data_IF_548617726235
#
_entry.id   IF_548617726235
#
_cell.length_a   1.000
_cell.length_b   1.000
_cell.length_c   1.000
_cell.angle_alpha   90.00
_cell.angle_beta   90.00
_cell.angle_gamma   90.00
#
_symmetry.space_group_name_H-M   'P 1'
#
loop_
_entity.id
_entity.type
_entity.pdbx_description
1 polymer ?
#
# COMPACT_ATOMS: atom_id res chain seq x y z
N UNK A 1 33.78 36.61 54.65
CA UNK A 1 34.79 35.18 55.53
C UNK A 1 35.70 35.20 54.80
N UNK A 2 37.18 34.89 54.93
CA UNK A 2 38.00 33.84 54.44
C UNK A 2 38.32 33.71 52.64
N UNK A 3 39.04 33.92 52.20
CA UNK A 3 40.56 34.23 52.45
C UNK A 3 41.40 32.66 52.39
N UNK A 4 42.30 31.96 52.01
CA UNK A 4 43.52 32.65 50.98
C UNK A 4 44.16 31.14 50.54
N UNK A 5 45.10 31.98 49.29
CA UNK A 5 46.06 31.19 48.83
C UNK A 5 47.43 31.58 49.65
N UNK A 6 48.36 30.62 49.57
CA UNK A 6 48.58 29.37 49.18
C UNK A 6 49.98 28.89 50.09
N UNK A 7 50.92 28.25 49.32
CA UNK A 7 52.06 28.23 49.67
C UNK A 7 53.05 26.72 49.57
N UNK A 8 54.32 26.48 49.26
CA UNK A 8 55.09 25.52 49.19
C UNK A 8 55.90 24.63 50.53
N UNK A 9 56.81 24.27 50.35
CA UNK A 9 57.89 23.49 50.16
C UNK A 9 58.55 22.47 50.43
N UNK A 10 59.71 21.79 49.44
CA UNK A 10 60.81 21.18 50.01
C UNK A 10 60.45 19.61 50.91
N UNK A 11 61.49 18.83 50.94
CA UNK A 11 62.97 18.47 50.16
C UNK A 11 63.03 16.85 50.23
N UNK A 12 64.33 17.07 49.63
CA UNK A 12 65.47 15.63 49.32
C UNK A 12 66.02 14.95 50.62
N UNK A 13 66.55 13.71 50.41
CA UNK A 13 67.52 13.28 49.27
C UNK A 13 68.55 11.98 49.60
N UNK A 14 69.24 11.69 49.11
CA UNK A 14 70.09 10.15 48.76
C UNK A 14 69.37 9.05 47.84
N UNK A 15 69.98 8.33 47.56
CA UNK A 15 71.94 8.01 47.30
C UNK A 15 72.53 7.71 46.54
N UNK A 16 73.68 7.50 45.92
CA UNK A 16 74.73 7.03 44.94
C UNK A 16 74.74 6.13 44.71
N UNK A 17 75.42 5.81 43.25
CA UNK A 17 76.62 4.78 42.30
C UNK A 17 75.99 4.66 41.28
N UNK A 18 77.19 4.18 40.26
CA UNK A 18 78.29 4.33 40.51
C UNK A 18 78.85 4.61 38.92
N UNK A 19 80.33 5.12 38.03
CA UNK A 19 80.57 5.93 37.00
C UNK A 19 81.23 4.88 36.35
N UNK A 20 81.51 4.76 35.20
CA UNK A 20 82.55 4.78 34.57
C UNK A 20 82.32 6.10 32.71
N UNK A 21 83.16 6.36 32.33
CA UNK A 21 83.43 7.10 31.30
C UNK A 21 83.97 7.11 29.67
N UNK A 22 83.54 7.86 28.63
CA UNK A 22 84.22 8.02 27.91
C UNK A 22 83.93 8.98 26.84
N UNK A 23 84.56 9.54 26.14
CA UNK A 23 84.43 10.83 24.78
C UNK A 23 85.12 11.07 23.89
N UNK A 24 85.26 11.90 23.04
CA UNK A 24 84.38 12.56 22.15
C UNK A 24 83.96 12.61 21.24
N UNK A 25 82.60 13.17 20.93
CA UNK A 25 83.01 14.23 19.42
C UNK A 25 81.77 15.39 19.47
N UNK A 26 81.93 15.76 18.54
CA UNK A 26 81.21 17.52 18.78
C UNK A 26 80.53 17.67 17.42
N UNK A 27 79.29 18.00 17.13
CA UNK A 27 78.51 18.77 16.32
C UNK A 27 77.30 19.32 17.26
N UNK A 28 76.93 20.71 17.02
CA UNK A 28 75.84 21.42 17.90
C UNK A 28 74.47 21.45 16.35
N UNK A 29 74.08 19.46 16.62
CA UNK A 29 72.54 19.81 15.64
C UNK A 29 71.74 20.25 16.07
N UNK A 30 71.02 21.38 15.59
CA UNK A 30 70.14 22.45 15.62
C UNK A 30 68.82 21.76 14.79
N UNK A 31 68.06 21.16 15.70
CA UNK A 31 66.68 20.52 15.71
C UNK A 31 66.16 21.42 15.59
N UNK A 32 65.41 21.81 14.16
CA UNK A 32 64.54 22.57 13.62
C UNK A 32 63.25 21.45 13.78
N UNK A 33 62.60 22.47 14.62
CA UNK A 33 61.12 22.01 15.23
C UNK A 33 60.28 21.76 13.49
N UNK A 34 59.74 20.46 12.90
CA UNK A 34 59.33 19.89 12.03
C UNK A 34 58.28 21.52 11.39
N UNK A 35 58.07 22.28 10.75
CA UNK A 35 57.35 23.37 10.59
C UNK A 35 56.10 22.72 9.90
N UNK A 36 54.85 22.48 11.09
CA UNK A 36 54.10 22.08 10.24
C UNK A 36 52.93 22.84 9.27
N UNK A 37 53.43 22.52 7.62
CA UNK A 37 52.85 22.93 6.88
C UNK A 37 51.15 22.68 7.22
N UNK A 38 50.40 23.67 6.97
CA UNK A 38 49.03 23.60 7.14
C UNK A 38 48.13 23.09 5.84
N UNK A 39 47.75 21.72 6.75
CA UNK A 39 47.10 20.90 5.85
C UNK A 39 46.48 21.39 4.55
N UNK A 40 46.76 21.93 3.25
CA UNK A 40 45.80 22.38 1.95
C UNK A 40 44.36 22.16 1.98
N UNK A 41 43.42 22.85 2.56
CA UNK A 41 42.30 22.44 2.34
C UNK A 41 41.95 21.63 1.02
N UNK A 42 41.65 20.67 0.92
CA UNK A 42 41.10 20.33 -1.02
C UNK A 42 40.40 21.03 -0.86
N UNK A 43 40.01 21.84 -2.26
CA UNK A 43 39.16 22.44 -2.27
C UNK A 43 37.45 21.61 -2.78
N UNK A 44 36.92 21.97 -1.71
CA UNK A 44 35.53 21.27 -1.69
C UNK A 44 34.91 21.00 -2.93
N UNK A 45 35.37 20.49 -4.15
CA UNK A 45 34.41 20.33 -5.15
C UNK A 45 33.17 20.19 -5.24
N UNK A 46 32.48 21.04 -4.96
CA UNK A 46 31.04 21.26 -5.53
C UNK A 46 30.58 20.59 -6.05
N UNK A 47 30.22 19.32 -6.17
CA UNK A 47 29.67 18.32 -7.12
C UNK A 47 28.10 18.66 -7.23
N UNK A 48 28.28 19.32 -8.76
CA UNK A 48 26.72 19.92 -9.20
C UNK A 48 25.82 18.44 -9.91
N UNK A 49 25.01 18.17 -9.39
CA UNK A 49 24.62 17.10 -10.02
C UNK A 49 24.23 16.95 -11.84
N UNK A 50 24.01 16.61 -12.19
CA UNK A 50 23.84 16.30 -13.65
C UNK A 50 22.33 16.90 -13.89
N UNK A 51 22.42 17.73 -14.99
CA UNK A 51 21.15 18.78 -15.42
C UNK A 51 19.71 17.67 -15.43
N UNK A 52 18.64 17.69 -15.31
CA UNK A 52 17.08 17.16 -14.88
C UNK A 52 17.05 16.19 -14.01
N UNK A 53 18.57 15.67 -13.48
CA UNK A 53 18.04 14.60 -11.95
C UNK A 53 17.62 15.06 -10.86
N UNK A 54 16.91 14.40 -10.07
CA UNK A 54 15.96 14.63 -8.79
C UNK A 54 17.17 15.82 -8.23
N UNK A 55 18.40 15.49 -7.77
CA UNK A 55 18.90 16.59 -6.87
C UNK A 55 19.24 18.35 -7.49
N UNK A 56 19.17 17.86 -9.35
CA UNK A 56 18.77 19.33 -10.04
C UNK A 56 17.75 19.81 -9.43
N UNK A 57 16.77 19.34 -9.85
CA UNK A 57 15.25 19.05 -9.79
C UNK A 57 15.27 20.24 -8.48
N UNK A 58 15.85 19.55 -7.23
CA UNK A 58 15.75 20.09 -6.08
C UNK A 58 16.64 21.50 -5.77
N UNK A 59 17.54 21.34 -6.12
CA UNK A 59 18.01 23.08 -6.31
C UNK A 59 17.29 24.20 -7.19
N UNK A 60 17.20 23.84 -8.09
CA UNK A 60 15.95 24.35 -9.35
C UNK A 60 14.86 25.48 -8.68
N UNK A 61 14.42 24.40 -7.67
CA UNK A 61 13.21 24.26 -6.61
C UNK A 61 13.19 24.49 -5.10
N UNK A 62 14.65 25.37 -5.29
CA UNK A 62 15.20 25.53 -4.12
C UNK A 62 14.18 26.09 -3.16
N UNK A 63 13.61 26.17 -1.77
CA UNK A 63 12.81 26.64 -0.92
C UNK A 63 11.31 26.15 -0.93
N UNK A 64 11.20 24.73 -1.97
CA UNK A 64 9.72 24.76 -2.40
C UNK A 64 10.48 22.69 -1.43
N UNK A 65 9.14 22.55 -0.34
CA UNK A 65 9.40 20.93 0.21
C UNK A 65 9.25 20.09 -0.49
N UNK A 66 9.59 19.93 -1.65
CA UNK A 66 9.85 18.60 -2.59
C UNK A 66 10.08 17.32 -2.10
N UNK A 67 11.09 17.37 -1.20
CA UNK A 67 11.55 15.92 -0.18
C UNK A 67 10.77 15.62 0.86
N UNK A 68 9.70 15.11 0.00
CA UNK A 68 8.50 14.77 1.06
C UNK A 68 7.79 13.47 0.57
N UNK A 69 7.17 13.06 1.53
CA UNK A 69 6.56 11.54 1.38
C UNK A 69 5.39 12.00 0.43
N UNK A 70 5.11 10.80 -0.33
CA UNK A 70 3.60 11.10 -1.43
C UNK A 70 2.31 11.49 -0.85
N UNK A 71 1.86 11.03 0.49
CA UNK A 71 1.17 11.65 1.09
C UNK A 71 1.05 13.05 0.83
N UNK A 72 2.04 13.95 1.05
CA UNK A 72 2.04 15.14 0.61
C UNK A 72 2.89 15.48 -0.41
N UNK A 73 2.72 14.73 -1.76
CA UNK A 73 2.38 15.28 -2.68
C UNK A 73 1.66 16.54 -3.24
N UNK A 74 1.63 16.87 -4.36
CA UNK A 74 0.70 17.43 -5.18
C UNK A 74 1.35 17.99 -6.67
N UNK A 75 0.32 18.61 -7.29
CA UNK A 75 0.95 18.27 -8.89
C UNK A 75 1.94 18.78 -9.03
N UNK A 76 2.75 19.65 -8.61
CA UNK A 76 3.65 19.88 -8.84
C UNK A 76 5.25 18.73 -8.87
N UNK A 77 4.50 17.91 -7.48
CA UNK A 77 5.50 16.93 -7.46
C UNK A 77 5.31 15.97 -8.78
N UNK A 78 3.56 15.73 -9.35
CA UNK A 78 3.83 14.96 -10.65
C UNK A 78 4.47 15.63 -11.78
N UNK A 79 3.76 17.11 -11.82
CA UNK A 79 4.85 17.39 -13.14
C UNK A 79 6.27 17.60 -12.88
N UNK A 80 6.59 17.33 -11.97
CA UNK A 80 8.62 17.77 -12.10
C UNK A 80 9.04 16.73 -12.08
N UNK A 81 8.25 15.06 -11.86
CA UNK A 81 8.29 13.61 -11.88
C UNK A 81 8.34 13.44 -13.13
N UNK A 82 7.91 14.44 -14.28
CA UNK A 82 7.34 14.03 -15.66
C UNK A 82 5.88 13.01 -15.75
N UNK A 83 5.23 12.61 -14.41
CA UNK A 83 4.03 12.19 -14.91
C UNK A 83 2.89 12.70 -15.96
N UNK A 84 3.07 11.79 -16.52
CA UNK A 84 1.80 11.99 -17.82
C UNK A 84 0.19 11.69 -17.35
N UNK A 85 -0.52 12.00 -17.91
CA UNK A 85 -1.88 11.78 -17.82
C UNK A 85 -2.42 11.29 -19.27
N UNK A 86 -3.84 10.33 -19.26
CA UNK A 86 -4.45 10.41 -20.55
C UNK A 86 -5.50 9.72 -20.10
N UNK A 87 -6.60 10.28 -20.44
CA UNK A 87 -7.88 9.71 -19.94
C UNK A 87 -8.49 8.71 -21.60
N UNK A 88 -9.02 7.69 -21.51
CA UNK A 88 -8.87 6.64 -22.44
C UNK A 88 -10.69 6.55 -22.49
N UNK A 89 -11.23 6.22 -23.44
CA UNK A 89 -12.83 6.23 -23.61
C UNK A 89 -13.22 5.11 -22.33
N UNK A 90 -14.55 5.76 -21.97
CA UNK A 90 -15.05 4.68 -21.03
C UNK A 90 -15.35 3.28 -21.09
N UNK A 91 -15.35 2.58 -20.73
CA UNK A 91 -15.46 0.94 -20.60
C UNK A 91 -17.00 0.22 -20.02
N UNK A 92 -18.16 1.44 -21.36
CA UNK A 92 -19.03 1.09 -21.30
C UNK A 92 -20.03 -0.01 -21.79
N UNK A 93 -19.17 -0.71 -22.28
CA UNK A 93 -19.70 -2.44 -23.10
C UNK A 93 -19.14 -3.56 -22.55
N UNK A 94 -19.70 -4.60 -22.27
CA UNK A 94 -21.25 -4.37 -23.10
C UNK A 94 -22.26 -3.90 -21.58
N UNK A 95 -23.76 -3.80 -22.69
CA UNK A 95 -24.69 -3.81 -21.70
C UNK A 95 -25.83 -4.60 -22.24
N UNK A 96 -26.71 -4.64 -20.83
CA UNK A 96 -27.37 -6.07 -21.83
C UNK A 96 -28.68 -5.63 -22.54
N UNK A 97 -28.61 -5.96 -23.68
CA UNK A 97 -29.59 -5.82 -24.72
C UNK A 97 -31.12 -6.09 -24.25
N UNK A 98 -31.89 -4.96 -23.88
CA UNK A 98 -33.31 -5.09 -23.31
C UNK A 98 -34.39 -4.89 -24.58
N UNK A 99 -34.39 -6.05 -25.67
CA UNK A 99 -34.95 -6.19 -26.57
C UNK A 99 -36.33 -5.98 -26.24
N UNK A 100 -37.51 -4.97 -27.51
CA UNK A 100 -38.56 -5.48 -27.03
C UNK A 100 -39.43 -6.51 -27.10
N UNK A 101 -39.88 -6.76 -26.09
CA UNK A 101 -40.57 -8.73 -26.24
C UNK A 101 -40.04 -9.45 -26.03
N UNK A 102 -38.40 -9.78 -25.62
CA UNK A 102 -37.30 -10.63 -24.55
C UNK A 102 -38.26 -10.52 -23.73
N UNK A 103 -38.52 -11.46 -22.90
CA UNK A 103 -38.82 -11.89 -21.34
C UNK A 103 -37.50 -11.58 -20.26
N UNK A 104 -37.40 -10.53 -19.41
CA UNK A 104 -36.31 -10.37 -18.89
C UNK A 104 -35.47 -11.79 -17.70
N UNK A 105 -34.43 -11.65 -18.00
CA UNK A 105 -33.37 -13.06 -17.82
C UNK A 105 -33.74 -13.18 -16.74
N UNK A 106 -33.68 -14.76 -16.51
CA UNK A 106 -33.91 -15.61 -15.00
C UNK A 106 -33.84 -15.03 -13.65
N UNK A 107 -32.34 -14.32 -13.48
CA UNK A 107 -31.62 -13.57 -12.76
C UNK A 107 -32.05 -12.53 -12.43
N UNK A 108 -33.16 -11.90 -12.92
CA UNK A 108 -33.79 -10.47 -13.06
C UNK A 108 -35.06 -10.66 -12.10
N UNK A 109 -35.74 -11.94 -12.24
CA UNK A 109 -37.21 -12.19 -11.70
C UNK A 109 -36.81 -12.91 -10.14
N UNK A 110 -35.65 -13.86 -9.91
CA UNK A 110 -34.94 -14.35 -9.17
C UNK A 110 -33.18 -14.02 -8.89
N UNK A 111 -32.96 -13.01 -8.22
CA UNK A 111 -31.28 -13.04 -8.52
C UNK A 111 -30.84 -13.90 -7.52
N UNK A 112 -29.75 -14.47 -8.17
CA UNK A 112 -29.15 -15.40 -7.04
C UNK A 112 -28.01 -14.77 -5.93
N UNK A 113 -27.98 -15.57 -5.34
CA UNK A 113 -26.76 -15.29 -3.72
C UNK A 113 -25.70 -14.06 -4.33
N UNK A 114 -24.97 -14.86 -5.70
CA UNK A 114 -23.75 -14.16 -6.29
C UNK A 114 -24.33 -12.67 -6.39
N UNK A 115 -25.62 -12.11 -7.19
CA UNK A 115 -25.94 -11.23 -7.35
C UNK A 115 -26.39 -10.26 -6.18
N UNK A 116 -26.96 -10.99 -5.42
CA UNK A 116 -27.33 -10.39 -4.31
C UNK A 116 -25.93 -9.55 -3.32
N UNK A 117 -24.98 -10.44 -3.16
CA UNK A 117 -24.21 -10.38 -2.12
C UNK A 117 -22.96 -9.21 -3.17
N UNK A 118 -23.01 -9.51 -4.52
CA UNK A 118 -22.41 -8.44 -5.59
C UNK A 118 -23.44 -6.92 -5.17
N UNK A 119 -24.28 -7.08 -5.31
CA UNK A 119 -24.88 -5.76 -5.24
C UNK A 119 -25.02 -4.87 -3.64
N UNK A 120 -25.40 -5.70 -2.74
CA UNK A 120 -24.90 -5.28 -1.00
C UNK A 120 -23.64 -4.55 -1.30
N UNK A 121 -22.27 -5.33 -2.01
CA UNK A 121 -20.89 -4.71 -2.04
C UNK A 121 -20.93 -3.46 -2.42
N UNK A 122 -21.91 -3.08 -3.86
CA UNK A 122 -21.04 -2.05 -4.37
C UNK A 122 -22.56 -1.26 -3.93
N UNK A 123 -23.59 -0.97 -3.56
CA UNK A 123 -24.12 -0.05 -2.62
C UNK A 123 -23.19 0.19 -1.35
N UNK A 124 -22.49 -0.97 -0.47
CA UNK A 124 -21.40 -0.73 0.64
C UNK A 124 -20.27 0.64 0.07
N UNK A 125 -19.94 0.90 -1.60
CA UNK A 125 -19.11 1.15 -1.85
C UNK A 125 -19.30 2.76 -2.16
N UNK A 126 -20.81 2.64 -2.72
CA UNK A 126 -21.31 4.04 -2.97
C UNK A 126 -22.07 5.38 -2.12
N UNK A 127 -22.24 4.63 -0.75
CA UNK A 127 -22.66 5.29 0.39
C UNK A 127 -21.84 5.94 1.04
N UNK A 128 -22.04 7.52 0.77
CA UNK A 128 -21.68 8.36 1.47
C UNK A 128 -21.19 8.50 2.81
N UNK A 129 -20.09 9.37 3.43
CA UNK A 129 -20.02 9.61 4.74
C UNK A 129 -19.91 8.62 5.98
N UNK A 130 -20.51 7.68 5.66
CA UNK A 130 -20.55 6.76 6.96
C UNK A 130 -20.01 5.51 7.14
N UNK A 131 -18.84 5.12 5.96
CA UNK A 131 -18.03 3.84 5.89
C UNK A 131 -16.69 4.01 5.76
N UNK A 132 -16.66 3.68 7.64
CA UNK A 132 -14.88 3.81 8.13
C UNK A 132 -13.90 2.84 6.63
N UNK A 133 -13.06 3.08 6.19
CA UNK A 133 -11.91 3.04 5.36
C UNK A 133 -11.96 0.92 5.48
N UNK A 134 -11.96 0.34 6.54
CA UNK A 134 -12.32 -1.28 6.25
C UNK A 134 -13.43 -1.41 5.74
N UNK A 135 -14.55 -0.84 5.71
CA UNK A 135 -15.63 -1.40 5.28
C UNK A 135 -15.64 -1.10 3.75
N UNK A 136 -15.39 -0.48 3.04
CA UNK A 136 -15.38 -0.06 1.60
C UNK A 136 -14.30 -0.93 0.94
N UNK A 137 -12.83 -1.11 2.01
CA UNK A 137 -12.08 -1.81 1.50
C UNK A 137 -12.61 -3.69 1.59
N UNK A 138 -13.18 -3.54 2.63
CA UNK A 138 -13.98 -5.22 2.31
C UNK A 138 -14.88 -5.39 1.14
N UNK A 139 -15.51 -4.01 0.87
CA UNK A 139 -16.71 -4.34 0.12
C UNK A 139 -15.95 -4.42 -1.54
N UNK A 140 -15.17 -3.67 -1.79
CA UNK A 140 -14.20 -4.03 -3.23
C UNK A 140 -13.47 -4.93 -3.19
N UNK A 141 -13.08 -5.52 -2.40
CA UNK A 141 -12.83 -7.15 -2.10
C UNK A 141 -13.66 -8.08 -1.98
N UNK A 142 -14.84 -7.79 -1.78
CA UNK A 142 -16.03 -9.05 -1.89
C UNK A 142 -16.29 -8.46 -3.69
N UNK A 143 -16.92 -7.57 -3.68
CA UNK A 143 -16.93 -7.33 -5.29
C UNK A 143 -15.37 -8.03 -6.36
N UNK A 144 -14.70 -8.02 -6.22
CA UNK A 144 -13.12 -8.61 -6.96
C UNK A 144 -13.75 -10.22 -7.08
N UNK A 145 -13.45 -10.45 -5.40
CA UNK A 145 -13.65 -11.82 -5.20
C UNK A 145 -14.60 -12.06 -5.96
N UNK A 146 -15.99 -11.72 -6.05
CA UNK A 146 -17.49 -12.42 -6.50
C UNK A 146 -16.75 -12.61 -7.97
N UNK A 147 -16.30 -11.24 -9.05
CA UNK A 147 -16.23 -10.92 -10.32
C UNK A 147 -15.22 -11.77 -10.58
N UNK A 148 -13.86 -12.15 -9.88
CA UNK A 148 -12.66 -13.06 -10.11
C UNK A 148 -12.34 -14.00 -9.32
N UNK A 149 -13.09 -14.98 -8.58
CA UNK A 149 -12.36 -15.61 -6.83
C UNK A 149 -11.25 -16.03 -7.26
N UNK A 150 -10.61 -16.79 -7.77
CA UNK A 150 -9.25 -17.53 -8.39
C UNK A 150 -8.16 -16.11 -7.92
N UNK A 151 -8.53 -15.35 -9.03
CA UNK A 151 -7.16 -13.86 -9.00
C UNK A 151 -7.14 -13.12 -7.83
N UNK A 152 -8.46 -13.08 -7.14
CA UNK A 152 -8.23 -11.46 -5.79
C UNK A 152 -8.61 -12.41 -4.81
N UNK A 153 -8.00 -13.80 -4.83
CA UNK A 153 -8.69 -15.03 -3.68
C UNK A 153 -7.23 -14.07 -2.63
N UNK A 154 -5.74 -13.60 -2.57
CA UNK A 154 -5.09 -13.10 -1.59
C UNK A 154 -4.98 -11.43 -1.39
N UNK A 155 -6.03 -10.94 -1.01
CA UNK A 155 -5.31 -9.65 -0.75
C UNK A 155 -4.60 -9.25 0.10
N UNK A 156 -3.43 -8.29 0.81
CA UNK A 156 -2.90 -8.09 1.45
C UNK A 156 -3.50 -6.49 1.76
N UNK A 157 -4.05 -6.94 3.24
CA UNK A 157 -4.90 -5.23 3.66
C UNK A 157 -3.26 -4.19 4.05
N UNK A 158 -3.75 -2.88 3.98
CA UNK A 158 -2.71 -1.69 4.22
C UNK A 158 -1.42 -2.17 4.24
N UNK A 159 -0.96 -2.60 2.82
CA UNK A 159 0.20 -2.78 2.39
C UNK A 159 1.00 -1.71 2.02
N UNK A 160 2.47 -1.89 3.36
CA UNK A 160 3.46 -0.31 3.25
C UNK A 160 4.62 -0.73 2.25
N UNK A 161 4.61 0.63 1.47
CA UNK A 161 5.40 0.51 0.32
C UNK A 161 6.86 1.43 0.80
N UNK A 162 7.83 0.59 0.47
CA UNK A 162 9.00 1.63 1.07
C UNK A 162 9.69 2.65 -0.15
N UNK A 163 10.17 3.79 -0.21
CA UNK A 163 10.50 4.10 -1.23
C UNK A 163 12.21 3.96 -1.42
N UNK A 164 12.88 3.88 -2.23
CA UNK A 164 14.35 3.91 -2.52
C UNK A 164 14.85 5.15 -3.31
N UNK A 165 15.47 5.71 -2.63
CA UNK A 165 16.15 7.02 -3.43
C UNK A 165 17.14 7.22 -3.15
N UNK A 166 18.81 6.98 -3.88
CA UNK A 166 19.99 6.77 -3.79
C UNK A 166 20.66 5.58 -3.21
N UNK A 167 21.19 5.78 -1.90
CA UNK A 167 21.69 5.02 -0.74
C UNK A 167 20.67 4.65 0.26
N UNK A 168 19.41 5.23 0.09
CA UNK A 168 18.52 5.19 1.36
C UNK A 168 17.24 4.62 0.60
N UNK A 169 16.59 3.72 2.61
CA UNK A 169 15.21 2.98 2.16
C UNK A 169 14.85 4.25 2.85
N UNK A 170 13.61 4.59 2.54
CA UNK A 170 12.21 5.10 3.31
C UNK A 170 11.33 4.51 3.53
N UNK A 171 11.58 4.04 4.56
CA UNK A 171 10.16 3.02 5.15
C UNK A 171 8.79 3.35 5.18
N UNK A 172 8.02 2.43 4.79
CA UNK A 172 6.50 2.28 5.18
C UNK A 172 6.00 3.99 4.28
N UNK A 173 6.64 4.54 3.51
CA UNK A 173 6.56 5.81 2.64
C UNK A 173 5.56 6.13 1.50
N UNK A 174 4.75 5.32 1.61
CA UNK A 174 3.55 5.30 0.73
C UNK A 174 2.85 3.74 1.48
N UNK A 175 1.68 3.80 1.12
CA UNK A 175 0.16 3.15 1.77
C UNK A 175 -1.15 2.56 0.99
N UNK A 176 -0.75 1.32 0.38
CA UNK A 176 -2.26 1.26 0.04
C UNK A 176 -2.69 0.79 0.64
N UNK A 177 -4.28 0.66 0.28
CA UNK A 177 -5.62 0.07 1.10
C UNK A 177 -5.58 -1.13 1.19
N UNK A 178 -5.78 -1.96 -0.08
CA UNK A 178 -5.74 -3.22 -0.16
C UNK A 178 -4.18 -3.27 -1.67
N UNK A 179 -3.75 -4.78 -1.96
CA UNK A 179 -3.15 -4.66 -3.11
C UNK A 179 -3.22 -6.20 -3.17
N UNK A 180 -3.01 -6.97 -4.55
CA UNK A 180 -2.84 -7.94 -5.24
C UNK A 180 -1.77 -8.01 -6.11
N UNK A 181 -0.81 -9.58 -6.43
CA UNK A 181 -0.18 -9.76 -7.06
C UNK A 181 0.77 -9.43 -6.31
N UNK A 182 0.81 -8.95 -4.79
CA UNK A 182 2.00 -8.41 -4.22
C UNK A 182 2.99 -9.25 -4.24
N UNK A 183 4.42 -9.15 -4.27
CA UNK A 183 5.64 -9.89 -4.16
C UNK A 183 5.91 -10.19 -2.61
N UNK A 184 5.57 -11.18 -2.33
CA UNK A 184 5.85 -11.67 -0.94
C UNK A 184 7.12 -11.80 -0.51
N UNK A 185 8.09 -11.71 0.27
CA UNK A 185 9.01 -12.28 0.73
C UNK A 185 8.36 -12.72 2.25
N UNK A 186 8.85 -14.38 2.14
CA UNK A 186 8.41 -15.11 3.24
C UNK A 186 8.90 -14.35 4.69
N UNK A 187 9.39 -13.49 4.53
CA UNK A 187 9.73 -12.72 6.03
C UNK A 187 8.32 -12.07 6.59
N UNK A 188 7.45 -12.62 6.91
CA UNK A 188 6.21 -12.65 7.89
C UNK A 188 5.90 -11.48 8.21
N UNK A 189 4.79 -10.22 7.53
CA UNK A 189 5.01 -8.96 8.00
C UNK A 189 3.98 -8.76 9.48
N UNK A 190 4.12 -7.98 10.30
CA UNK A 190 3.87 -8.40 11.32
C UNK A 190 2.35 -7.84 11.68
N UNK A 191 1.61 -7.37 10.37
CA UNK A 191 0.24 -6.61 10.63
C UNK A 191 -1.00 -8.09 9.99
N UNK A 192 0.07 -9.07 9.81
CA UNK A 192 -0.78 -10.41 9.64
C UNK A 192 -2.06 -10.51 10.73
N UNK A 193 -2.36 -9.81 11.88
CA UNK A 193 -2.89 -10.24 12.80
C UNK A 193 -4.55 -10.25 13.18
N UNK A 194 -5.23 -10.39 12.08
CA UNK A 194 -6.46 -10.26 12.04
C UNK A 194 -7.57 -11.82 11.22
N UNK A 195 -5.91 -12.73 11.16
CA UNK A 195 -6.70 -14.14 10.84
C UNK A 195 -6.85 -14.63 12.11
N UNK A 196 -7.74 -15.37 12.75
CA UNK A 196 -8.11 -15.86 14.07
C UNK A 196 -7.40 -17.18 13.92
N UNK A 197 -5.95 -17.43 14.72
CA UNK A 197 -5.10 -18.72 14.55
C UNK A 197 -5.71 -19.66 15.33
N UNK A 198 -6.70 -20.76 14.48
CA UNK A 198 -6.94 -22.13 15.23
C UNK A 198 -6.00 -22.94 15.95
N UNK A 199 -5.96 -23.36 17.17
CA UNK A 199 -4.86 -23.65 17.65
C UNK A 199 -4.89 -25.05 16.90
N UNK A 200 -3.78 -25.88 16.71
CA UNK A 200 -4.10 -27.34 16.11
C UNK A 200 -2.51 -27.64 16.45
N UNK A 201 -1.80 -29.04 17.07
CA UNK A 201 -0.69 -29.70 17.54
C UNK A 201 0.01 -29.47 16.50
N UNK A 202 1.38 -29.35 17.32
CA UNK A 202 2.48 -28.88 16.76
C UNK A 202 3.22 -30.16 15.60
N UNK A 203 3.03 -31.09 15.07
CA UNK A 203 3.34 -32.15 14.56
C UNK A 203 2.48 -32.59 12.84
N UNK A 204 2.47 -31.22 12.23
CA UNK A 204 2.38 -32.02 10.58
C UNK A 204 3.44 -30.87 9.81
N UNK A 205 4.62 -30.61 9.93
CA UNK A 205 5.06 -29.67 9.04
C UNK A 205 6.27 -30.28 8.08
N UNK A 206 6.23 -31.19 7.42
CA UNK A 206 6.73 -31.81 6.10
C UNK A 206 5.46 -31.97 4.87
N UNK A 207 5.18 -31.34 4.54
CA UNK A 207 4.51 -31.59 3.46
C UNK A 207 5.39 -30.48 2.38
N UNK A 208 6.11 -31.02 1.69
CA UNK A 208 6.75 -30.33 0.25
C UNK A 208 5.97 -29.92 -0.69
N UNK A 209 5.74 -28.70 -0.37
CA UNK A 209 4.98 -27.39 -1.54
C UNK A 209 5.53 -27.38 -2.46
N UNK A 210 5.49 -27.98 -3.86
CA UNK A 210 6.04 -28.47 -5.08
C UNK A 210 5.76 -26.85 -5.41
N UNK A 211 6.38 -26.05 -6.20
CA UNK A 211 6.46 -24.75 -6.18
C UNK A 211 6.22 -24.74 -7.74
N UNK A 212 5.06 -23.79 -7.96
CA UNK A 212 4.28 -23.69 -9.48
C UNK A 212 5.57 -23.05 -9.98
N UNK A 213 5.81 -22.92 -11.47
CA UNK A 213 6.96 -22.60 -12.24
C UNK A 213 7.59 -21.04 -11.83
N UNK A 214 8.49 -20.66 -12.01
CA UNK A 214 9.62 -19.59 -11.97
C UNK A 214 9.34 -18.82 -12.79
N UNK A 215 7.87 -18.14 -12.92
CA UNK A 215 7.89 -16.29 -12.92
C UNK A 215 8.60 -15.54 -12.46
N UNK A 216 9.34 -14.82 -13.27
CA UNK A 216 10.04 -13.59 -12.85
C UNK A 216 8.73 -12.63 -11.79
N UNK A 217 9.34 -11.89 -10.29
CA UNK A 217 8.41 -11.12 -9.96
C UNK A 217 8.10 -9.98 -10.76
N UNK A 218 8.86 -9.49 -11.39
CA UNK A 218 9.13 -8.56 -12.43
C UNK A 218 7.60 -8.47 -13.57
N UNK A 219 7.09 -9.62 -13.79
CA UNK A 219 6.16 -9.79 -14.69
C UNK A 219 4.90 -10.06 -14.18
N UNK A 220 4.71 -9.97 -12.97
CA UNK A 220 3.34 -10.28 -12.04
C UNK A 220 2.96 -8.91 -11.95
N UNK A 221 1.46 -8.84 -12.92
CA UNK A 221 1.19 -7.49 -12.93
C UNK A 221 0.13 -7.45 -11.48
N UNK A 222 0.86 -5.86 -10.66
CA UNK A 222 0.60 -5.69 -8.95
C UNK A 222 -0.77 -4.75 -9.35
N UNK A 223 -1.67 -4.88 -8.44
CA UNK A 223 -2.98 -3.89 -8.36
C UNK A 223 -2.92 -3.45 -6.93
N UNK A 224 -3.58 -2.29 -6.82
CA UNK A 224 -3.28 -1.38 -5.40
C UNK A 224 -5.26 -0.88 -5.74
N UNK A 225 -5.90 -1.21 -4.52
CA UNK A 225 -6.88 -0.17 -4.81
C UNK A 225 -6.60 1.08 -3.62
N UNK A 226 -7.13 2.39 -4.16
CA UNK A 226 -7.20 2.81 -3.18
C UNK A 226 -8.31 4.38 -3.28
N UNK A 227 -9.44 4.09 -2.09
CA UNK A 227 -10.48 4.91 -2.40
C UNK A 227 -10.24 6.48 -2.34
N UNK A 228 -10.76 6.97 -3.02
CA UNK A 228 -10.26 8.74 -3.47
C UNK A 228 -10.80 9.43 -1.55
N UNK A 229 -12.02 8.84 -1.38
CA UNK A 229 -12.73 10.08 0.09
C UNK A 229 -11.92 9.70 0.92
N UNK A 230 -11.03 8.41 1.29
CA UNK A 230 -10.35 7.89 2.11
C UNK A 230 -8.66 9.00 1.94
N UNK A 231 -8.53 8.73 0.88
CA UNK A 231 -7.32 9.71 0.82
C UNK A 231 -7.53 11.24 1.40
N UNK A 232 -8.66 11.87 0.67
CA UNK A 232 -9.11 13.40 1.18
C UNK A 232 -8.85 13.52 2.58
N UNK A 233 -9.74 12.36 3.06
CA UNK A 233 -9.60 11.92 4.21
C UNK A 233 -8.64 11.98 5.44
N UNK A 234 -7.38 11.16 5.16
CA UNK A 234 -6.51 11.35 5.42
C UNK A 234 -5.04 12.49 5.23
N UNK A 235 -5.92 13.26 4.19
CA UNK A 235 -4.89 14.35 3.82
C UNK A 235 -5.14 15.42 5.14
N UNK A 236 -6.75 15.74 5.17
CA UNK A 236 -7.59 16.50 6.03
C UNK A 236 -6.95 16.09 7.59
N UNK A 237 -6.96 15.22 7.88
CA UNK A 237 -6.36 14.55 9.28
C UNK A 237 -4.91 14.64 9.42
N UNK A 238 -4.46 14.53 8.27
CA UNK A 238 -2.05 14.42 8.06
C UNK A 238 -1.70 15.32 9.58
N UNK A 239 -1.86 16.60 9.36
CA UNK A 239 -1.13 17.43 10.47
C UNK A 239 -1.57 17.58 11.51
N UNK A 240 -1.81 17.10 12.70
CA UNK A 240 -2.07 16.98 14.24
C UNK A 240 -1.67 18.54 14.95
N UNK A 241 -3.37 18.75 15.46
CA UNK A 241 -2.86 20.04 16.00
C UNK A 241 -2.51 19.53 17.18
N UNK A 242 -1.61 20.50 17.68
CA UNK A 242 -0.99 20.33 18.95
C UNK A 242 -2.34 21.19 20.20
N UNK A 243 -2.85 20.85 21.26
CA UNK A 243 -3.37 21.54 21.71
C UNK A 243 -3.05 22.57 22.72
N UNK A 244 -3.06 23.91 23.19
CA UNK A 244 -2.96 25.09 23.86
C UNK A 244 -2.31 24.96 25.26
N UNK A 245 -2.06 25.91 25.62
CA UNK A 245 -1.94 26.35 27.13
C UNK A 245 -2.90 25.81 27.43
N UNK A 246 -3.19 25.54 28.87
CA UNK A 246 -4.37 24.75 29.29
C UNK A 246 -5.12 23.28 28.79
N UNK A 247 -4.80 23.58 27.81
CA UNK A 247 -5.19 21.87 26.51
C UNK A 247 -6.34 22.58 25.72
N UNK A 248 -6.37 24.34 25.60
CA UNK A 248 -7.12 25.04 24.80
C UNK A 248 -7.19 23.91 23.37
N UNK A 249 -8.08 25.02 22.44
CA UNK A 249 -8.41 24.10 21.15
C UNK A 249 -7.31 25.70 20.42
N UNK A 250 -6.14 25.08 19.73
CA UNK A 250 -5.34 25.64 19.21
C UNK A 250 -5.86 26.46 17.74
N UNK A 251 -7.01 27.35 17.79
CA UNK A 251 -7.63 27.53 16.31
C UNK A 251 -6.27 28.06 15.22
N UNK A 252 -5.70 29.19 15.37
CA UNK A 252 -4.68 29.71 14.45
C UNK A 252 -3.52 28.56 13.85
N UNK A 253 -3.08 27.51 15.17
CA UNK A 253 -2.37 26.45 14.42
C UNK A 253 -3.58 25.65 13.16
N UNK A 254 -5.01 25.02 14.02
CA UNK A 254 -5.53 24.51 13.05
C UNK A 254 -5.77 25.04 11.51
N UNK A 255 -5.92 26.39 11.15
CA UNK A 255 -6.45 27.47 10.23
C UNK A 255 -5.02 27.02 9.30
N UNK A 256 -3.69 27.06 10.28
CA UNK A 256 -2.90 27.09 9.16
C UNK A 256 -2.74 25.50 8.77
N UNK A 257 -2.84 24.44 9.19
CA UNK A 257 -2.72 22.96 8.60
C UNK A 257 -3.77 22.33 7.68
N UNK A 258 -4.89 23.72 8.24
CA UNK A 258 -6.02 23.24 7.22
C UNK A 258 -5.61 24.20 5.86
N UNK A 259 -4.73 25.30 5.99
CA UNK A 259 -4.69 25.67 4.27
C UNK A 259 -3.49 24.50 3.85
N UNK A 260 -2.30 23.92 4.95
CA UNK A 260 -1.82 23.06 4.36
C UNK A 260 -2.08 22.02 3.82
N UNK A 261 -3.47 21.26 4.29
CA UNK A 261 -4.21 20.19 3.93
C UNK A 261 -5.13 20.85 2.49
N UNK A 262 -5.31 21.95 2.45
CA UNK A 262 -6.33 21.95 1.24
C UNK A 262 -4.92 22.07 -0.41
N UNK A 263 -3.00 22.77 0.23
CA UNK A 263 -2.61 22.49 -0.34
C UNK A 263 -2.49 21.29 -1.21
N UNK A 264 -2.74 20.02 -0.81
CA UNK A 264 -2.66 18.58 -0.96
C UNK A 264 -3.95 18.25 -1.57
N UNK A 265 -4.33 19.09 -2.03
CA UNK A 265 -5.90 18.66 -3.04
C UNK A 265 -5.22 18.84 -4.69
N UNK A 266 -5.87 17.99 -5.37
CA UNK A 266 -5.19 18.07 -6.56
C UNK A 266 -6.10 19.19 -7.74
N UNK A 267 -5.40 19.82 -8.27
CA UNK A 267 -6.52 20.58 -8.99
C UNK A 267 -7.23 19.78 -10.14
N UNK A 268 -7.57 18.37 -10.68
CA UNK A 268 -8.59 17.59 -11.20
C UNK A 268 -8.19 16.62 -10.24
N UNK A 269 -9.48 16.18 -9.86
CA UNK A 269 -9.47 14.81 -9.27
C UNK A 269 -8.99 13.81 -9.31
N UNK A 270 -9.41 13.29 -10.88
CA UNK A 270 -8.99 12.25 -11.18
C UNK A 270 -6.51 11.83 -11.35
N UNK A 271 -5.66 13.47 -11.50
CA UNK A 271 -4.81 13.18 -11.64
C UNK A 271 -3.91 13.31 -9.98
N UNK A 272 -4.45 12.75 -8.89
CA UNK A 272 -3.61 12.88 -8.09
C UNK A 272 -2.28 12.37 -7.94
N UNK A 273 -1.34 13.14 -7.72
CA UNK A 273 -0.22 13.03 -7.38
C UNK A 273 0.34 11.97 -5.98
N UNK A 274 -0.54 11.48 -5.26
CA UNK A 274 -0.68 10.07 -4.25
C UNK A 274 -0.12 9.22 -5.71
N UNK A 275 -1.07 8.75 -6.71
CA UNK A 275 -1.60 7.85 -7.90
C UNK A 275 0.66 7.79 -8.16
N UNK A 276 1.52 9.32 -8.50
CA UNK A 276 2.43 8.82 -8.93
C UNK A 276 3.35 8.04 -7.74
N UNK A 277 3.34 8.15 -6.45
CA UNK A 277 3.90 7.25 -5.21
C UNK A 277 3.76 5.91 -5.17
N UNK A 278 2.41 5.54 -5.48
CA UNK A 278 1.80 4.47 -5.29
C UNK A 278 2.27 3.69 -6.38
N UNK A 279 2.72 4.20 -8.14
CA UNK A 279 2.61 3.45 -8.69
C UNK A 279 4.56 3.03 -8.58
N UNK A 280 5.40 4.41 -8.03
CA UNK A 280 6.31 4.51 -7.85
C UNK A 280 6.97 3.08 -6.74
N UNK A 281 5.79 3.15 -5.47
CA UNK A 281 6.86 2.46 -4.48
C UNK A 281 6.27 0.88 -4.72
N UNK A 282 4.66 0.36 -5.85
CA UNK A 282 4.17 -0.49 -6.66
C UNK A 282 5.57 -1.17 -7.66
N UNK A 283 6.05 -0.29 -8.20
CA UNK A 283 7.31 -0.95 -9.34
C UNK A 283 8.76 -0.65 -8.46
N UNK A 284 9.07 -0.03 -7.30
CA UNK A 284 10.48 -0.34 -6.58
C UNK A 284 10.54 -1.62 -5.87
N UNK A 285 9.07 -2.10 -5.62
CA UNK A 285 8.91 -3.48 -5.22
C UNK A 285 8.93 -4.73 -5.84
N UNK A 286 9.05 -4.62 -7.27
CA UNK A 286 9.46 -5.86 -7.94
C UNK A 286 10.63 -5.51 -8.24
N UNK A 287 11.90 -4.92 -7.89
CA UNK A 287 13.30 -5.25 -8.04
C UNK A 287 13.72 -4.75 -6.33
N UNK A 288 13.86 -4.52 -5.54
CA UNK A 288 14.24 -4.19 -4.52
C UNK A 288 13.72 -5.52 -3.43
N UNK A 289 14.55 -5.76 -2.50
CA UNK A 289 14.32 -6.91 -1.38
C UNK A 289 13.41 -6.10 -0.53
N UNK A 290 12.49 -6.41 0.68
CA UNK A 290 11.99 -6.06 1.64
C UNK A 290 13.25 -5.60 2.80
N UNK A 291 13.40 -4.13 3.19
CA UNK A 291 14.52 -3.69 4.35
C UNK A 291 14.12 -4.96 5.49
N UNK A 292 15.70 -4.97 5.91
CA UNK A 292 15.84 -5.52 7.33
C UNK A 292 14.85 -5.08 8.38
N UNK A 293 14.17 -5.60 9.34
CA UNK A 293 13.43 -5.18 10.48
C UNK A 293 13.76 -3.99 11.31
N UNK A 294 13.67 -2.98 11.31
CA UNK A 294 14.89 -2.16 11.75
C UNK A 294 13.67 -0.78 12.51
N UNK A 295 13.90 -0.02 13.78
CA UNK A 295 13.01 0.75 14.20
C UNK A 295 13.23 2.20 13.82
N UNK A 296 14.21 2.51 12.90
CA UNK A 296 14.21 3.81 11.98
C UNK A 296 13.78 3.85 10.95
N UNK A 297 13.07 4.88 10.67
CA UNK A 297 11.94 4.85 8.98
C UNK A 297 12.71 5.16 8.13
N UNK A 298 13.66 5.70 7.93
CA UNK A 298 14.62 6.16 7.47
C UNK A 298 16.21 5.25 7.98
N UNK A 299 16.29 4.17 6.78
CA UNK A 299 17.92 3.19 6.86
C UNK A 299 18.63 3.67 5.90
N UNK A 300 19.71 3.36 5.42
CA UNK A 300 20.77 3.38 4.27
C UNK A 300 20.85 1.83 4.09
N UNK A 301 20.65 1.53 2.69
CA UNK A 301 21.14 0.22 1.79
C UNK A 301 22.01 -0.29 2.17
N UNK A 302 23.39 0.55 2.33
CA UNK A 302 24.62 0.22 2.81
C UNK A 302 25.28 0.61 3.87
N UNK A 303 26.48 0.37 4.53
CA UNK A 303 27.30 0.56 5.53
C UNK A 303 28.07 1.83 5.11
N UNK A 304 28.65 2.01 3.96
CA UNK A 304 29.88 2.72 3.59
C UNK A 304 29.31 4.01 3.25
N UNK A 305 27.40 4.18 2.78
CA UNK A 305 27.06 5.61 2.04
C UNK A 305 27.21 5.32 0.73
N UNK A 306 27.69 4.60 -0.11
CA UNK A 306 27.55 3.76 -1.48
C UNK A 306 26.00 3.80 -2.04
N UNK A 307 25.37 4.33 -3.16
CA UNK A 307 25.26 3.57 -3.54
C UNK A 307 25.04 2.39 -4.47
N UNK A 308 24.13 1.08 -3.79
CA UNK A 308 24.22 0.07 -4.11
C UNK A 308 24.30 -0.46 -5.39
N UNK A 309 24.43 -1.91 -5.76
CA UNK A 309 24.68 -1.93 -7.38
C UNK A 309 23.06 -1.59 -8.10
N UNK A 310 23.01 -1.43 -8.72
CA UNK A 310 21.63 -1.21 -9.53
C UNK A 310 20.96 -2.24 -9.87
N UNK A 311 19.63 -2.41 -9.38
CA UNK A 311 18.73 -3.93 -9.66
C UNK A 311 18.88 -3.79 -11.51
N UNK A 312 18.61 -4.78 -12.32
CA UNK A 312 18.70 -4.96 -13.34
C UNK A 312 16.88 -4.73 -13.86
N UNK A 313 16.63 -3.36 -13.47
CA UNK A 313 15.58 -2.83 -14.36
C UNK A 313 14.73 -2.97 -15.15
N UNK A 314 12.92 -3.03 -15.38
CA UNK A 314 12.86 -3.50 -16.57
C UNK A 314 11.20 -2.46 -16.96
N UNK A 315 10.49 -2.17 -17.67
CA UNK A 315 9.78 -1.27 -17.63
C UNK A 315 8.40 -2.29 -17.26
N UNK A 316 7.64 -1.59 -15.97
CA UNK A 316 6.72 -2.65 -15.52
C UNK A 316 5.17 -2.01 -15.95
N UNK A 317 3.95 -2.50 -16.03
CA UNK A 317 2.49 -2.58 -16.48
C UNK A 317 2.02 -2.57 -14.83
N UNK A 318 1.39 -1.39 -14.00
CA UNK A 318 0.83 -1.59 -13.47
C UNK A 318 -0.32 -0.48 -12.71
N UNK A 319 -1.69 -1.25 -12.16
CA UNK A 319 -2.59 -1.13 -11.92
C UNK A 319 -3.15 -0.64 -10.11
N UNK A 320 -3.97 0.71 -10.47
CA UNK A 320 -4.26 1.66 -9.11
C UNK A 320 -5.86 1.63 -9.41
N UNK A 321 -6.85 0.80 -8.69
CA UNK A 321 -8.37 0.68 -8.91
C UNK A 321 -9.11 1.92 -8.02
N UNK A 322 -9.48 2.80 -8.51
CA UNK A 322 -10.40 3.54 -7.31
C UNK A 322 -11.90 3.58 -7.90
N UNK A 323 -12.91 4.17 -7.17
CA UNK A 323 -14.38 4.78 -7.55
C UNK A 323 -14.53 5.68 -7.09
N UNK A 324 -15.48 6.47 -7.62
CA UNK A 324 -16.39 7.71 -7.70
C UNK A 324 -17.53 7.72 -7.66
N UNK A 325 -18.26 8.21 -5.95
CA UNK A 325 -19.18 8.49 -5.44
C UNK A 325 -20.37 8.84 -6.41
N UNK A 326 -19.72 10.06 -6.93
CA UNK A 326 -20.45 11.36 -7.34
C UNK A 326 -21.20 10.90 -8.64
N UNK A 327 -20.18 9.64 -9.63
CA UNK A 327 -20.62 9.54 -10.95
C UNK A 327 -21.54 7.93 -11.07
N UNK A 328 -21.04 7.31 -9.61
CA UNK A 328 -20.86 5.87 -9.32
C UNK A 328 -20.19 5.10 -10.19
N UNK A 329 -19.19 5.20 -10.64
CA UNK A 329 -18.28 4.76 -11.42
C UNK A 329 -16.64 4.05 -10.79
N UNK A 330 -16.53 3.05 -11.27
CA UNK A 330 -15.13 2.48 -10.80
C UNK A 330 -13.73 3.22 -12.05
N UNK A 331 -12.69 3.90 -11.23
CA UNK A 331 -11.75 4.36 -12.46
C UNK A 331 -10.33 3.82 -12.24
N UNK A 332 -10.15 2.65 -13.22
CA UNK A 332 -8.81 1.82 -13.35
C UNK A 332 -8.06 2.91 -14.32
N UNK A 333 -6.48 2.92 -12.89
CA UNK A 333 -5.64 3.83 -13.39
C UNK A 333 -4.84 2.69 -14.10
N UNK A 334 -4.14 3.06 -14.75
CA UNK A 334 -2.77 1.72 -15.87
C UNK A 334 -1.62 2.50 -15.84
N UNK A 335 -0.59 2.38 -14.88
CA UNK A 335 0.75 2.73 -14.91
C UNK A 335 1.73 2.67 -15.52
N UNK A 336 2.72 2.66 -16.66
CA UNK A 336 3.35 2.39 -17.35
C UNK A 336 5.19 3.14 -16.78
N UNK A 337 5.39 2.40 -15.50
CA UNK A 337 6.51 2.96 -14.94
C UNK A 337 8.05 2.41 -15.81
N UNK A 338 8.74 3.67 -16.20
CA UNK A 338 9.55 3.16 -17.18
C UNK A 338 11.10 2.74 -16.04
N UNK A 339 12.09 2.26 -16.63
CA UNK A 339 13.48 1.92 -15.80
C UNK A 339 14.35 3.01 -15.59
N UNK A 340 13.86 4.26 -16.79
CA UNK A 340 14.82 5.43 -16.53
C UNK A 340 13.98 5.94 -15.66
N UNK A 341 12.80 5.92 -15.04
CA UNK A 341 12.79 6.48 -13.85
C UNK A 341 12.75 5.76 -12.85
N UNK A 342 12.83 4.61 -12.52
CA UNK A 342 13.61 3.92 -11.56
C UNK A 342 15.01 4.42 -11.56
N UNK A 343 15.76 4.45 -12.40
CA UNK A 343 17.11 4.57 -12.36
C UNK A 343 17.57 6.19 -11.66
N UNK A 344 16.26 6.72 -12.36
CA UNK A 344 16.35 8.36 -11.73
C UNK A 344 15.81 8.41 -10.60
N UNK A 345 15.38 7.01 -9.89
CA UNK A 345 15.58 7.44 -8.54
C UNK A 345 16.52 6.52 -7.74
N UNK A 346 17.39 5.76 -8.26
CA UNK A 346 18.27 4.93 -7.82
C UNK A 346 19.64 5.46 -7.86
N UNK A 347 20.13 6.46 -8.65
CA UNK A 347 20.78 7.22 -8.51
C UNK A 347 20.13 8.95 -8.79
N UNK A 348 19.91 9.36 -7.91
CA UNK A 348 19.12 10.73 -7.79
C UNK A 348 20.18 12.26 -8.43
N UNK A 349 21.47 11.66 -8.66
CA UNK A 349 22.70 12.76 -8.94
C UNK A 349 22.65 12.85 -10.46
N UNK A 350 22.11 11.71 -10.98
CA UNK A 350 22.42 11.71 -12.32
C UNK A 350 20.80 11.66 -13.11
N UNK A 351 20.92 11.89 -14.27
CA UNK A 351 19.70 12.17 -15.10
C UNK A 351 20.04 10.21 -16.40
N UNK A 352 18.82 10.11 -16.83
CA UNK A 352 18.51 9.31 -17.64
C UNK A 352 18.99 9.70 -19.26
N UNK A 353 19.79 9.01 -19.83
CA UNK A 353 20.74 9.96 -20.96
C UNK A 353 19.85 10.24 -22.13
N UNK A 354 18.21 9.83 -21.95
CA UNK A 354 17.49 10.80 -23.27
C UNK A 354 16.77 11.85 -22.56
N UNK A 355 16.91 12.03 -20.89
CA UNK A 355 16.00 13.11 -20.45
C UNK A 355 16.23 14.83 -20.71
N UNK A 356 16.78 14.98 -22.04
CA UNK A 356 16.83 16.07 -22.63
C UNK A 356 15.36 16.34 -23.53
N UNK A 357 14.76 15.54 -24.39
CA UNK A 357 13.42 15.22 -24.61
C UNK A 357 12.25 14.86 -23.42
N UNK A 358 11.99 15.76 -22.69
CA UNK A 358 10.82 16.22 -21.83
C UNK A 358 9.81 15.32 -22.11
N UNK A 359 9.39 15.06 -23.73
CA UNK A 359 8.56 14.33 -24.43
C UNK A 359 8.23 13.12 -23.88
N UNK A 360 9.07 12.04 -23.51
CA UNK A 360 9.16 10.57 -23.61
C UNK A 360 9.53 10.08 -22.23
N UNK A 361 10.49 10.40 -21.41
CA UNK A 361 11.16 9.12 -20.24
C UNK A 361 10.22 9.92 -19.14
N UNK A 362 9.19 8.65 -18.28
CA UNK A 362 9.25 8.41 -16.86
C UNK A 362 8.01 8.14 -16.25
N UNK A 363 6.77 8.41 -16.33
CA UNK A 363 5.56 7.83 -16.05
C UNK A 363 4.37 8.13 -17.07
N UNK A 364 4.10 7.09 -17.70
CA UNK A 364 2.75 7.76 -18.05
C UNK A 364 1.77 6.74 -17.58
N UNK A 365 0.11 7.28 -16.90
CA UNK A 365 -0.71 6.87 -16.31
C UNK A 365 -2.08 7.48 -17.06
N UNK A 366 -2.16 6.37 -18.38
CA UNK A 366 -3.85 6.05 -18.40
C UNK A 366 -4.86 5.82 -17.49
N UNK A 367 -5.96 6.38 -17.82
CA UNK A 367 -6.76 5.67 -16.91
C UNK A 367 -8.62 5.66 -17.88
N UNK A 368 -9.48 4.47 -17.55
CA UNK A 368 -10.69 4.50 -17.65
C UNK A 368 -11.54 4.53 -16.95
N UNK A 369 -12.80 4.78 -17.26
CA UNK A 369 -14.04 5.56 -16.11
C UNK A 369 -14.89 3.86 -16.53
N UNK A 370 -15.73 2.92 -15.43
CA UNK A 370 -16.31 1.80 -15.53
C UNK A 370 -17.68 2.39 -15.09
N UNK A 371 -18.74 1.94 -16.12
CA UNK A 371 -19.94 2.38 -15.24
C UNK A 371 -20.40 0.98 -14.49
N UNK A 372 -20.47 1.53 -13.07
CA UNK A 372 -21.05 -0.15 -12.23
C UNK A 372 -22.20 -0.21 -12.61
N UNK A 373 -23.03 0.27 -12.85
CA UNK A 373 -24.39 0.35 -13.66
C UNK A 373 -24.42 -0.14 -15.21
N UNK A 374 -25.73 -0.66 -15.52
CA UNK A 374 -26.04 -1.89 -14.99
C UNK A 374 -25.14 -3.12 -14.43
N UNK A 375 -25.41 -3.61 -13.09
CA UNK A 375 -24.23 -4.86 -12.41
C UNK A 375 -24.45 -5.98 -13.50
N UNK A 376 -25.11 -6.17 -14.29
CA UNK A 376 -24.93 -7.54 -15.92
C UNK A 376 -24.19 -6.54 -16.87
N UNK A 377 -23.28 -7.31 -16.77
CA UNK A 377 -22.17 -6.83 -17.79
C UNK A 377 -20.78 -6.02 -16.98
N UNK A 378 -20.96 -6.22 -15.58
CA UNK A 378 -19.85 -5.42 -14.90
C UNK A 378 -18.46 -6.13 -14.86
N UNK A 379 -18.97 -7.25 -14.37
CA UNK A 379 -17.87 -8.49 -14.90
C UNK A 379 -16.75 -7.97 -16.31
N UNK A 380 -17.55 -7.94 -17.72
CA UNK A 380 -16.97 -7.97 -18.99
C UNK A 380 -16.41 -6.43 -18.87
N UNK A 381 -17.56 -5.61 -18.64
CA UNK A 381 -16.80 -4.10 -18.34
C UNK A 381 -15.33 -4.00 -18.07
N UNK A 382 -15.67 -4.30 -16.47
CA UNK A 382 -14.31 -4.33 -15.44
C UNK A 382 -13.28 -4.78 -16.09
N UNK A 383 -13.57 -6.32 -16.65
CA UNK A 383 -12.41 -7.09 -17.30
C UNK A 383 -11.65 -6.74 -18.03
N UNK A 384 -12.37 -5.64 -18.83
CA UNK A 384 -11.89 -4.62 -20.11
C UNK A 384 -10.71 -3.66 -19.71
N UNK A 385 -11.44 -2.73 -18.45
CA UNK A 385 -10.60 -2.10 -18.12
C UNK A 385 -9.74 -2.40 -16.96
N UNK A 386 -9.53 -3.57 -16.23
CA UNK A 386 -8.51 -4.10 -16.49
C UNK A 386 -7.15 -4.99 -16.81
N UNK A 387 -7.98 -5.61 -17.85
CA UNK A 387 -7.40 -6.40 -18.98
C UNK A 387 -6.86 -7.82 -18.26
N UNK A 388 -6.36 -9.16 -19.76
CA UNK A 388 -6.60 -10.06 -19.52
C UNK A 388 -5.15 -10.71 -18.63
N UNK A 389 -3.68 -9.97 -18.60
CA UNK A 389 -3.07 -10.11 -17.76
C UNK A 389 -3.36 -10.46 -16.52
N UNK A 390 -4.50 -9.39 -16.20
CA UNK A 390 -4.77 -9.75 -14.62
C UNK A 390 -6.09 -10.02 -14.41
N UNK A 391 -7.18 -10.02 -15.37
CA UNK A 391 -8.55 -11.03 -14.50
C UNK A 391 -7.95 -12.68 -15.64
N UNK A 392 -6.76 -12.98 -16.04
CA UNK A 392 -6.87 -14.09 -17.08
C UNK A 392 -7.94 -14.04 -18.43
N UNK A 393 -7.93 -15.15 -19.24
CA UNK A 393 -8.80 -15.25 -20.50
C UNK A 393 -10.28 -15.32 -19.95
N UNK A 394 -10.95 -14.28 -20.67
CA UNK A 394 -12.42 -14.46 -20.68
C UNK A 394 -13.28 -13.43 -21.96
N UNK A 395 -14.05 -13.89 -22.30
CA UNK A 395 -15.39 -13.66 -23.42
C UNK A 395 -15.69 -12.21 -23.45
N UNK A 396 -15.09 -11.16 -24.09
CA UNK A 396 -15.10 -9.63 -23.85
C UNK A 396 -17.03 -9.03 -24.06
N UNK A 397 -17.55 -9.95 -25.10
CA UNK A 397 -18.83 -9.69 -25.63
C UNK A 397 -19.88 -10.81 -25.21
N UNK A 398 -19.86 -11.33 -24.49
CA UNK A 398 -20.59 -12.49 -23.58
C UNK A 398 -20.70 -12.30 -22.13
N UNK A 399 -22.10 -11.47 -21.76
CA UNK A 399 -22.03 -11.34 -20.79
C UNK A 399 -22.61 -12.60 -19.44
N UNK A 400 -21.78 -12.44 -18.45
CA UNK A 400 -21.98 -13.23 -17.74
C UNK A 400 -23.14 -13.29 -16.42
N UNK A 401 -24.11 -14.16 -16.88
CA UNK A 401 -26.01 -13.68 -15.97
C UNK A 401 -25.80 -14.47 -14.64
N UNK A 402 -24.77 -14.82 -14.17
CA UNK A 402 -25.05 -15.87 -12.55
C UNK A 402 -26.34 -16.29 -12.44
N UNK A 403 -27.16 -16.78 -13.30
CA UNK A 403 -28.17 -17.16 -13.68
C UNK A 403 -28.62 -18.42 -12.48
N UNK A 404 -27.29 -19.12 -11.89
CA UNK A 404 -27.25 -20.28 -10.92
C UNK A 404 -25.93 -19.98 -10.46
N UNK A 405 -26.07 -20.15 -9.15
CA UNK A 405 -24.93 -19.93 -7.84
C UNK A 405 -23.93 -20.52 -8.44
N UNK A 406 -22.44 -20.93 -8.19
CA UNK A 406 -21.38 -21.81 -8.91
C UNK A 406 -22.05 -22.83 -7.70
N UNK A 407 -22.02 -23.96 -8.53
CA UNK A 407 -22.51 -25.40 -7.25
C UNK A 407 -20.92 -25.23 -6.55
N UNK A 408 -21.35 -25.58 -5.33
CA UNK A 408 -20.30 -25.88 -3.99
C UNK A 408 -19.97 -27.22 -4.51
N UNK A 409 -19.26 -27.32 -4.65
CA UNK A 409 -18.05 -28.43 -4.64
C UNK A 409 -18.39 -29.42 -3.49
N UNK A 410 -19.47 -30.36 -3.77
CA UNK A 410 -19.98 -31.28 -2.60
C UNK A 410 -18.88 -31.95 -2.11
N UNK A 411 -18.64 -31.75 -0.59
CA UNK A 411 -17.21 -32.70 -0.43
C UNK A 411 -18.25 -34.18 -0.17
N UNK A 412 -17.19 -35.12 -0.41
CA UNK A 412 -18.34 -36.24 -1.24
C UNK A 412 -18.68 -36.90 -0.01
N UNK A 413 -20.27 -36.64 -0.12
CA UNK A 413 -20.92 -37.44 1.28
C UNK A 413 -20.43 -39.23 0.60
N UNK A 414 -19.69 -39.88 1.40
CA UNK A 414 -19.84 -41.14 1.67
C UNK A 414 -20.97 -41.74 1.16
N UNK A 415 -20.75 -42.82 -0.09
CA UNK A 415 -22.21 -43.59 -0.01
C UNK A 415 -22.02 -44.23 1.40
N UNK A 416 -23.31 -44.56 2.15
CA UNK A 416 -23.63 -45.55 2.99
C UNK A 416 -24.10 -46.89 2.02
N UNK A 417 -23.80 -47.65 1.35
CA UNK A 417 -24.00 -49.01 0.95
C UNK A 417 -24.63 -49.82 1.83
N UNK A 418 -25.64 -50.38 2.46
CA UNK A 418 -26.20 -51.42 3.19
C UNK A 418 -27.36 -51.87 2.68
N UNK A 419 -27.51 -52.76 2.29
CA UNK A 419 -28.56 -53.64 1.20
C UNK A 419 -29.86 -52.66 1.37
N UNK A 420 -30.73 -53.78 0.34
CA UNK A 420 -31.86 -54.08 0.01
C UNK A 420 -32.33 -55.17 1.31
N UNK A 421 -33.85 -56.23 1.51
CA UNK A 421 -34.95 -56.26 0.61
C UNK A 421 -35.84 -56.59 1.66
N UNK A 422 -37.00 -56.41 0.86
CA UNK A 422 -37.96 -57.60 1.15
C UNK A 422 -39.25 -56.95 1.86
N UNK A 423 -40.32 -56.96 1.59
CA UNK A 423 -41.56 -57.06 2.52
C UNK A 423 -42.83 -55.85 2.51
N UNK A 424 -44.17 -56.62 1.54
CA UNK A 424 -45.14 -55.32 1.40
C UNK A 424 -45.67 -54.99 2.50
N UNK A 425 -46.93 -54.42 2.33
CA UNK A 425 -48.41 -54.04 3.09
C UNK A 425 -48.34 -54.24 4.47
N UNK A 426 -49.18 -52.75 4.74
CA UNK A 426 -50.60 -52.88 5.38
C UNK A 426 -51.17 -52.05 5.43
N UNK A 427 -52.37 -52.02 5.53
CA UNK A 427 -53.73 -50.28 5.24
C UNK A 427 -53.93 -49.74 6.59
N UNK A 428 -54.83 -49.10 6.67
CA UNK A 428 -55.34 -48.11 7.66
C UNK A 428 -54.77 -47.26 8.66
N UNK A 429 -55.47 -46.64 9.40
CA UNK A 429 -56.34 -45.25 9.26
C UNK A 429 -56.49 -44.41 10.66
N UNK A 430 -57.59 -43.60 10.33
CA UNK A 430 -57.65 -42.14 10.98
C UNK A 430 -57.37 -42.17 12.60
N UNK A 431 -57.46 -41.08 13.30
CA UNK A 431 -57.74 -40.93 14.44
C UNK A 431 -56.43 -40.54 15.54
N UNK A 432 -57.08 -39.13 16.69
CA UNK A 432 -56.28 -38.17 17.82
C UNK A 432 -55.64 -39.32 18.81
N UNK A 433 -55.01 -38.70 19.20
CA UNK A 433 -55.10 -38.53 20.91
C UNK A 433 -53.58 -37.55 21.15
N UNK A 434 -54.14 -36.52 21.70
CA UNK A 434 -52.96 -35.70 22.81
C UNK A 434 -52.82 -36.43 24.38
N UNK A 435 -51.71 -36.57 24.86
CA UNK A 435 -51.80 -35.47 26.06
C UNK A 435 -50.34 -35.01 26.08
N UNK A 436 -50.73 -33.36 26.61
CA UNK A 436 -50.07 -32.57 27.96
C UNK A 436 -48.91 -33.75 28.84
N UNK A 437 -48.12 -33.34 29.79
CA UNK A 437 -47.87 -31.90 30.57
C UNK A 437 -46.24 -32.29 30.35
N UNK A 438 -45.36 -31.17 31.18
CA UNK A 438 -45.28 -29.92 32.48
C UNK A 438 -44.26 -29.25 32.29
N UNK A 439 -44.74 -27.87 31.94
CA UNK A 439 -43.84 -26.50 32.46
C UNK A 439 -41.93 -26.12 32.38
N UNK A 440 -41.74 -24.90 32.12
CA UNK A 440 -42.19 -23.88 33.01
C UNK A 440 -41.81 -22.45 31.77
N UNK A 441 -42.84 -22.01 32.27
CA UNK A 441 -42.85 -19.99 32.01
C UNK A 441 -42.00 -19.41 32.84
N UNK A 442 -41.61 -18.24 32.60
CA UNK A 442 -41.75 -16.60 32.44
C UNK A 442 -40.93 -15.72 32.93
N UNK A 443 -40.56 -14.50 32.80
CA UNK A 443 -41.02 -13.82 31.50
C UNK A 443 -39.91 -13.21 30.84
N UNK A 444 -40.43 -11.97 29.87
CA UNK A 444 -39.83 -10.62 29.87
C UNK A 444 -40.00 -9.49 31.06
N UNK A 445 -39.30 -8.12 30.80
CA UNK A 445 -39.62 -7.02 31.38
C UNK A 445 -39.63 -6.18 30.97
N UNK A 446 -40.87 -5.34 31.08
CA UNK A 446 -40.82 -3.91 30.32
C UNK A 446 -41.85 -3.18 31.75
N UNK A 447 -41.95 -2.14 31.93
CA UNK A 447 -41.50 -0.68 31.46
C UNK A 447 -41.94 0.31 32.23
N UNK A 448 -41.64 1.78 32.24
CA UNK A 448 -42.28 3.05 32.14
C UNK A 448 -42.73 3.22 33.70
N UNK A 449 -42.96 4.41 34.78
CA UNK A 449 -43.48 5.29 34.17
C UNK A 449 -43.05 7.10 33.74
N UNK A 450 -43.32 7.41 33.69
CA UNK A 450 -43.39 9.42 33.09
C UNK A 450 -43.80 10.12 34.05
N UNK A 451 -42.57 11.33 34.30
CA UNK A 451 -42.74 12.27 35.05
C UNK A 451 -42.86 14.03 34.27
N UNK A 452 -43.48 14.95 34.20
CA UNK A 452 -43.31 16.06 33.39
C UNK A 452 -43.41 17.35 34.82
N UNK A 453 -43.41 18.43 34.24
CA UNK A 453 -43.15 19.75 34.85
C UNK A 453 -41.75 20.11 35.92
N UNK A 454 -41.31 21.52 35.58
CA UNK A 454 -41.73 23.18 34.79
C UNK A 454 -40.30 22.67 33.56
#
# INVERSE_FOLDING_TARGET
MATSRPSTTSTTPSRNGNAKASSPDSTPCTSQAPVVTPRKRRPHRIYRPAKNSLYDIFHQHSGTSLFVRPICWNDLHAQLLGARWEELPPCDTPQPTAAPGTPPSRGHLSPSNTIITLSNALTQILLPDLTHPILSSNAIKAVLMTLWPKTFSKPHYLPELHLYFGGRVYRDAVRGQIMWNFPADEAKSSYSSFKSVSTRPAESFNVSTQSSPNQSPATLPMICYVGKTQLATVRNNLFRVAAGPGKSWNEPVFRLQQLRARMLVPSNSDHDAHFVGVFLGMAQKHFYPSPPLSGRRDTKMSPDNSIPASPNFQDVKLRILTHDTDTSEFIVYTGYVTREFLDKFHDPFKAPPNDDDAAVSGLKIEYTRVPIWPILGLRERLGKALGQDVVGSFNPDEIETWEKDPEKQGGEKRKREVLSEVINSSFEEESDEEPAIVSKKRCLNEGAPVGVVI
#
